data_IF_863590555178
#
_entry.id   IF_863590555178
#
_cell.length_a   1.000
_cell.length_b   1.000
_cell.length_c   1.000
_cell.angle_alpha   90.00
_cell.angle_beta   90.00
_cell.angle_gamma   90.00
#
_symmetry.space_group_name_H-M   'P 1'
#
loop_
_entity.id
_entity.type
_entity.pdbx_description
1 polymer ?
#
# COMPACT_ATOMS: atom_id res chain seq x y z
N UNK A 1 -19.52 37.97 -11.49
CA UNK A 1 -18.23 36.94 -11.41
C UNK A 1 -17.62 37.43 -9.79
N UNK A 2 -17.79 37.38 -8.74
CA UNK A 2 -17.26 38.42 -7.51
C UNK A 2 -16.91 37.50 -6.58
N UNK A 3 -15.27 37.88 -6.55
CA UNK A 3 -14.49 37.08 -5.83
C UNK A 3 -14.45 37.26 -4.54
N UNK A 4 -15.13 36.55 -3.89
CA UNK A 4 -15.07 37.37 -2.08
C UNK A 4 -13.68 36.63 -1.49
N UNK A 5 -12.68 37.71 -1.14
CA UNK A 5 -11.71 37.63 -0.47
C UNK A 5 -11.85 37.31 1.01
N UNK A 6 -11.78 35.73 1.09
CA UNK A 6 -11.91 35.40 2.70
C UNK A 6 -10.62 35.24 3.35
N UNK A 7 -10.72 36.90 4.12
CA UNK A 7 -9.19 36.56 5.09
C UNK A 7 -9.63 35.68 5.86
N UNK A 8 -8.70 34.78 5.66
CA UNK A 8 -8.11 33.26 6.47
C UNK A 8 -7.48 33.99 7.89
N UNK A 9 -8.57 34.27 9.10
CA UNK A 9 -7.46 33.85 10.39
C UNK A 9 -6.43 32.96 10.49
N UNK A 10 -5.22 33.61 10.19
CA UNK A 10 -4.40 32.70 10.83
C UNK A 10 -4.25 32.17 12.39
N UNK A 11 -5.21 31.67 12.87
CA UNK A 11 -4.94 30.95 13.62
C UNK A 11 -3.52 30.42 14.30
N UNK A 12 -2.72 31.31 15.07
CA UNK A 12 -1.36 30.73 15.58
C UNK A 12 -1.73 29.20 16.10
N UNK A 13 -1.19 28.21 15.18
CA UNK A 13 -1.16 27.18 16.20
C UNK A 13 0.00 26.62 16.71
N UNK A 14 -0.24 27.06 18.21
CA UNK A 14 0.80 26.77 19.30
C UNK A 14 1.97 25.45 18.76
N UNK A 15 3.06 25.73 18.36
CA UNK A 15 3.93 24.48 18.13
C UNK A 15 3.74 23.77 19.61
N UNK A 16 3.74 22.34 19.33
CA UNK A 16 4.05 21.11 20.66
C UNK A 16 5.30 21.49 21.52
N UNK A 17 6.18 22.04 21.44
CA UNK A 17 6.70 22.91 22.28
C UNK A 17 6.23 24.03 22.79
N UNK A 18 5.39 24.71 22.14
CA UNK A 18 5.18 25.73 23.23
C UNK A 18 3.88 25.16 24.04
N UNK A 19 3.30 24.35 23.92
CA UNK A 19 2.64 23.61 24.80
C UNK A 19 2.76 22.93 25.61
N UNK A 20 4.02 22.07 25.13
CA UNK A 20 4.76 21.25 26.83
C UNK A 20 4.99 22.21 27.68
N UNK A 21 5.81 22.76 27.35
CA UNK A 21 6.39 24.09 28.10
C UNK A 21 5.75 24.66 29.13
N UNK A 22 4.26 25.32 28.37
CA UNK A 22 3.01 26.31 28.72
C UNK A 22 2.53 25.12 30.20
N UNK A 23 2.71 24.12 29.85
CA UNK A 23 1.39 23.02 31.00
C UNK A 23 2.48 22.46 31.73
N UNK A 24 4.05 22.59 31.71
CA UNK A 24 5.16 22.20 32.58
C UNK A 24 4.74 23.75 33.46
N UNK A 25 5.15 24.83 32.77
CA UNK A 25 5.20 26.44 33.27
C UNK A 25 4.46 26.22 34.44
N UNK A 26 3.18 26.45 33.95
CA UNK A 26 1.82 26.44 34.97
C UNK A 26 1.59 25.82 36.29
N UNK A 27 2.19 24.09 35.75
CA UNK A 27 2.31 22.72 36.64
C UNK A 27 3.17 23.72 38.21
N UNK A 28 4.38 24.33 37.21
CA UNK A 28 5.66 24.50 38.41
C UNK A 28 5.10 25.62 38.91
N UNK A 29 4.73 26.80 38.45
CA UNK A 29 3.92 27.71 39.06
C UNK A 29 3.30 27.34 40.08
N UNK A 30 2.19 26.81 39.59
CA UNK A 30 1.02 26.46 40.51
C UNK A 30 1.42 25.80 41.75
N UNK A 31 2.60 24.69 41.55
CA UNK A 31 3.54 24.16 42.29
C UNK A 31 3.91 25.02 44.25
N UNK A 32 4.54 25.57 43.51
CA UNK A 32 5.39 26.91 43.62
C UNK A 32 4.60 27.72 44.33
N UNK A 33 3.55 28.49 43.88
CA UNK A 33 2.46 28.56 44.83
C UNK A 33 2.05 28.76 45.90
N UNK A 34 1.74 27.13 46.01
CA UNK A 34 1.05 26.08 46.60
C UNK A 34 1.74 26.03 47.67
N UNK A 35 3.36 26.01 47.66
CA UNK A 35 4.13 25.57 48.44
C UNK A 35 4.26 26.90 49.45
N UNK A 36 4.82 27.87 48.84
CA UNK A 36 4.60 29.18 49.53
C UNK A 36 3.13 29.80 50.23
N UNK A 37 1.54 29.52 50.01
CA UNK A 37 1.20 29.27 50.64
C UNK A 37 1.17 28.56 52.07
N UNK A 38 1.36 27.27 51.83
CA UNK A 38 1.52 26.62 52.83
C UNK A 38 2.53 26.64 53.68
N UNK A 39 3.32 27.29 53.53
CA UNK A 39 4.63 27.74 54.57
C UNK A 39 4.23 28.85 55.25
N UNK A 40 3.43 29.90 54.87
CA UNK A 40 2.49 31.15 55.01
C UNK A 40 1.96 30.92 56.21
N UNK A 41 0.78 30.20 55.61
CA UNK A 41 0.01 29.12 56.45
C UNK A 41 0.95 28.18 57.74
N UNK A 42 1.84 28.09 57.58
CA UNK A 42 2.61 27.03 59.03
C UNK A 42 3.04 27.91 59.52
N UNK A 43 3.71 29.33 59.03
CA UNK A 43 4.39 30.15 60.01
C UNK A 43 3.43 31.06 60.71
N UNK A 44 2.17 31.38 59.95
CA UNK A 44 1.10 31.69 60.68
C UNK A 44 0.82 31.38 61.72
N UNK A 45 0.09 30.04 61.63
CA UNK A 45 0.05 29.32 62.78
C UNK A 45 1.02 28.66 63.75
N UNK A 46 2.08 28.66 63.49
CA UNK A 46 3.31 28.59 64.66
C UNK A 46 3.76 29.91 65.54
N UNK A 47 3.09 31.05 64.63
CA UNK A 47 3.09 31.98 65.59
C UNK A 47 1.95 32.60 66.37
N UNK A 48 1.06 31.84 65.62
CA UNK A 48 -0.15 32.41 66.98
C UNK A 48 0.11 32.01 68.44
N UNK A 49 -0.47 32.81 69.41
CA UNK A 49 -0.32 32.69 70.45
C UNK A 49 -0.55 31.11 71.21
N UNK A 50 0.01 30.10 71.19
CA UNK A 50 -0.76 28.72 71.93
C UNK A 50 -1.13 29.09 73.64
N UNK A 51 -0.54 29.78 74.13
CA UNK A 51 -0.59 30.21 75.44
C UNK A 51 -1.38 31.86 75.92
N UNK A 52 -1.80 31.87 76.23
CA UNK A 52 -2.27 33.53 76.56
C UNK A 52 -1.33 34.20 77.32
N UNK A 53 -0.60 35.23 77.02
CA UNK A 53 -0.04 35.97 77.46
C UNK A 53 -0.26 37.02 78.61
N UNK A 54 -0.52 37.11 79.16
CA UNK A 54 -1.01 37.78 80.81
C UNK A 54 -0.90 39.43 79.93
N UNK A 55 -2.15 39.56 80.20
CA UNK A 55 -2.17 41.27 79.99
C UNK A 55 -1.13 42.24 81.02
N UNK A 56 -0.64 42.65 80.57
CA UNK A 56 0.67 43.58 81.28
C UNK A 56 1.94 42.86 81.12
N UNK A 57 1.86 41.38 80.73
CA UNK A 57 3.73 41.24 80.75
C UNK A 57 4.45 42.30 79.24
N UNK A 58 5.65 42.70 80.06
CA UNK A 58 6.45 43.38 79.74
C UNK A 58 7.61 42.67 79.17
N UNK A 59 8.16 43.13 77.50
CA UNK A 59 9.60 42.18 77.27
C UNK A 59 10.46 43.73 77.09
N UNK A 60 11.51 43.21 77.69
CA UNK A 60 12.69 44.02 77.79
C UNK A 60 13.67 43.54 76.54
N UNK A 61 14.02 44.84 75.66
CA UNK A 61 14.45 44.66 74.32
C UNK A 61 16.26 44.91 75.05
N UNK A 62 16.76 45.00 74.02
CA UNK A 62 18.46 44.61 74.60
C UNK A 62 18.84 46.48 74.06
N UNK A 63 18.06 46.92 74.10
CA UNK A 63 17.79 48.70 74.28
C UNK A 63 17.70 49.06 75.18
N UNK A 64 17.04 48.20 76.58
CA UNK A 64 16.31 48.77 77.36
C UNK A 64 15.35 49.08 77.57
N UNK A 65 14.09 49.74 76.51
CA UNK A 65 12.85 49.05 76.34
C UNK A 65 12.07 48.46 76.62
N UNK A 66 11.01 49.03 77.02
CA UNK A 66 10.10 48.22 77.80
C UNK A 66 8.90 48.07 76.78
N UNK A 67 8.22 46.79 76.48
CA UNK A 67 7.10 47.01 75.65
C UNK A 67 6.17 45.90 75.91
N UNK A 68 4.97 46.17 75.55
CA UNK A 68 3.69 44.70 75.93
C UNK A 68 4.27 43.82 75.05
N UNK A 69 4.21 42.39 75.53
CA UNK A 69 4.22 41.49 74.78
C UNK A 69 3.56 40.70 73.54
N UNK A 70 2.23 41.18 73.81
CA UNK A 70 1.38 41.13 72.86
C UNK A 70 2.09 41.82 71.47
N UNK A 71 1.96 43.06 71.99
CA UNK A 71 2.78 43.94 70.81
C UNK A 71 3.69 43.54 69.97
N UNK A 72 4.82 43.36 70.83
CA UNK A 72 5.96 42.85 70.37
C UNK A 72 6.03 41.34 69.44
N UNK A 73 5.06 40.67 69.81
CA UNK A 73 4.94 39.15 69.47
C UNK A 73 4.16 39.35 68.13
N UNK A 74 3.50 40.69 67.95
CA UNK A 74 2.51 41.16 66.75
C UNK A 74 3.19 41.76 65.76
N UNK A 75 4.20 42.18 66.36
CA UNK A 75 5.03 43.17 65.29
C UNK A 75 6.28 42.03 64.67
N UNK A 76 6.50 41.20 65.30
CA UNK A 76 7.23 40.07 65.05
C UNK A 76 6.72 39.02 64.43
N UNK A 77 5.35 38.54 64.43
CA UNK A 77 4.52 37.88 63.55
C UNK A 77 4.68 38.97 61.89
N UNK A 78 3.82 39.90 62.22
CA UNK A 78 3.74 40.80 60.93
C UNK A 78 5.27 40.53 59.88
N UNK A 79 6.45 40.65 60.66
CA UNK A 79 7.70 41.21 59.91
C UNK A 79 7.93 39.67 59.57
N UNK A 80 7.77 38.97 60.37
CA UNK A 80 7.92 37.70 59.68
C UNK A 80 7.62 36.96 57.84
N UNK A 81 6.47 37.52 58.68
CA UNK A 81 4.99 37.14 57.33
C UNK A 81 5.36 37.92 56.29
N UNK A 82 5.63 39.28 56.55
CA UNK A 82 5.96 40.04 55.19
C UNK A 82 7.77 39.63 54.64
N UNK A 83 8.62 39.36 55.55
CA UNK A 83 9.56 38.64 54.91
C UNK A 83 10.09 37.84 54.24
N UNK A 84 8.89 36.49 54.73
CA UNK A 84 8.44 35.42 54.33
C UNK A 84 7.81 35.27 52.86
N UNK A 85 6.92 36.12 52.58
CA UNK A 85 6.11 36.62 51.55
C UNK A 85 7.03 37.51 50.48
N UNK A 86 7.87 38.53 50.86
CA UNK A 86 8.86 38.59 49.94
C UNK A 86 9.92 37.90 49.30
N UNK A 87 10.40 37.41 50.44
CA UNK A 87 11.71 36.38 49.84
C UNK A 87 11.01 34.98 48.89
N UNK A 88 10.17 34.69 49.58
CA UNK A 88 9.16 33.53 48.75
C UNK A 88 8.75 34.24 47.64
N UNK A 89 8.24 34.87 47.24
CA UNK A 89 7.65 35.65 46.03
C UNK A 89 8.79 35.81 44.87
N UNK A 90 10.06 36.31 45.25
CA UNK A 90 11.50 36.50 45.03
C UNK A 90 11.80 35.14 44.69
N UNK A 91 11.96 33.94 45.15
CA UNK A 91 12.39 32.42 45.02
C UNK A 91 11.22 31.98 44.46
N UNK A 92 9.83 31.75 43.92
CA UNK A 92 9.04 31.25 42.91
C UNK A 92 9.27 31.95 42.15
N UNK A 93 9.66 33.44 42.08
CA UNK A 93 9.56 33.98 40.42
C UNK A 93 10.87 33.48 40.01
N UNK A 94 12.10 33.41 40.90
CA UNK A 94 13.44 32.92 40.24
C UNK A 94 13.26 31.59 40.16
N UNK A 95 12.71 30.58 40.89
CA UNK A 95 12.66 28.75 40.12
C UNK A 95 11.24 29.03 38.91
N UNK A 96 10.75 29.45 38.72
CA UNK A 96 9.40 29.73 38.04
C UNK A 96 9.99 30.09 36.33
N UNK A 97 11.22 31.12 36.02
CA UNK A 97 11.66 31.52 35.11
C UNK A 97 12.78 30.20 34.73
N UNK A 98 13.90 30.01 35.71
CA UNK A 98 14.79 28.60 35.53
C UNK A 98 14.02 27.20 35.25
N UNK A 99 12.74 27.41 36.04
CA UNK A 99 12.13 26.22 35.16
C UNK A 99 11.58 26.01 33.83
N UNK A 100 10.85 27.34 33.68
CA UNK A 100 10.29 27.58 32.46
C UNK A 100 11.26 27.85 31.27
N UNK A 101 12.39 28.04 31.44
CA UNK A 101 13.24 28.25 30.59
C UNK A 101 14.09 26.76 30.27
N UNK A 102 14.16 25.87 31.27
CA UNK A 102 15.16 24.32 31.24
C UNK A 102 13.78 23.63 30.29
N UNK A 103 12.76 23.83 30.68
CA UNK A 103 11.73 23.12 30.04
C UNK A 103 11.40 23.42 28.40
N UNK A 104 11.58 24.45 28.13
CA UNK A 104 11.42 24.99 26.70
C UNK A 104 12.67 24.57 25.96
N UNK A 105 14.22 24.47 26.73
CA UNK A 105 15.29 23.55 26.27
C UNK A 105 14.96 22.23 26.44
N UNK A 106 14.37 21.26 27.37
CA UNK A 106 14.66 20.16 27.15
C UNK A 106 13.18 19.64 26.06
N UNK A 107 12.34 20.15 25.75
CA UNK A 107 11.23 20.03 24.86
C UNK A 107 11.72 20.38 23.57
N UNK A 108 12.61 21.44 23.25
CA UNK A 108 13.36 21.88 21.97
C UNK A 108 14.69 20.37 21.49
N UNK A 109 14.99 19.85 22.40
CA UNK A 109 16.24 19.33 21.89
C UNK A 109 15.06 17.72 21.80
N UNK A 110 14.15 17.55 22.47
CA UNK A 110 13.33 15.90 22.86
C UNK A 110 12.59 16.15 21.52
N UNK A 111 12.27 17.36 21.13
CA UNK A 111 11.12 17.12 19.66
C UNK A 111 12.43 17.59 18.20
N UNK A 112 13.67 17.37 18.18
CA UNK A 112 14.46 17.73 17.25
C UNK A 112 14.34 16.52 16.12
N UNK A 113 14.62 15.19 16.89
CA UNK A 113 14.62 14.28 15.55
C UNK A 113 13.18 13.93 15.00
N UNK A 114 12.25 14.27 15.79
CA UNK A 114 10.96 14.08 14.99
C UNK A 114 10.92 15.21 14.21
N UNK A 115 11.18 16.59 14.18
CA UNK A 115 11.19 17.61 13.22
C UNK A 115 11.85 17.43 11.81
N UNK A 116 13.51 16.29 12.31
CA UNK A 116 14.41 15.64 11.31
C UNK A 116 13.57 14.92 9.93
N UNK A 117 12.80 13.87 10.77
CA UNK A 117 12.14 12.78 10.00
C UNK A 117 10.97 13.76 9.28
N UNK A 118 10.58 14.42 10.00
CA UNK A 118 8.86 15.41 8.58
C UNK A 118 9.32 16.23 7.95
N UNK A 119 10.74 17.00 8.53
CA UNK A 119 11.73 18.04 7.31
C UNK A 119 11.89 16.83 5.75
N UNK A 120 12.23 15.35 6.53
CA UNK A 120 12.96 14.59 5.36
C UNK A 120 11.50 13.77 4.56
N UNK A 121 10.99 14.00 5.04
CA UNK A 121 9.02 13.60 4.82
C UNK A 121 8.87 14.54 3.66
N UNK A 122 8.64 16.00 3.85
CA UNK A 122 8.58 16.75 3.34
C UNK A 122 9.27 16.93 2.29
N UNK A 123 10.59 16.71 1.95
CA UNK A 123 11.63 16.86 0.74
C UNK A 123 11.18 15.77 -0.31
N UNK A 124 10.80 14.75 0.29
CA UNK A 124 10.07 13.62 -0.54
C UNK A 124 9.48 13.72 -1.35
N UNK A 125 9.59 14.09 -2.54
CA UNK A 125 8.56 14.59 -3.64
C UNK A 125 8.53 13.24 -4.67
N UNK A 126 7.62 13.32 -5.39
CA UNK A 126 7.58 12.04 -6.45
C UNK A 126 8.50 11.75 -7.36
N UNK A 127 9.84 12.57 -7.07
CA UNK A 127 11.28 12.72 -8.19
C UNK A 127 12.21 11.88 -7.02
N UNK A 128 12.07 11.99 -6.15
CA UNK A 128 13.22 11.62 -4.52
C UNK A 128 12.57 10.54 -3.76
N UNK A 129 12.11 9.19 -4.08
CA UNK A 129 11.71 8.50 -4.01
C UNK A 129 12.80 6.96 -3.89
N UNK A 130 14.02 7.50 -3.91
CA UNK A 130 15.35 6.69 -4.09
C UNK A 130 15.65 6.88 -2.55
N UNK A 131 15.21 8.50 -2.21
CA UNK A 131 15.80 8.83 -0.80
C UNK A 131 14.94 8.15 0.18
N UNK A 132 16.03 7.82 1.45
CA UNK A 132 14.92 7.14 2.55
C UNK A 132 15.46 7.55 3.94
N UNK A 133 14.82 8.08 5.16
CA UNK A 133 14.62 9.13 6.25
C UNK A 133 15.91 8.47 6.74
N UNK A 134 16.52 6.98 6.77
CA UNK A 134 17.72 6.17 7.69
C UNK A 134 17.91 7.32 8.87
N UNK A 135 17.19 6.95 9.87
CA UNK A 135 17.54 7.44 11.05
C UNK A 135 17.89 7.01 11.94
N UNK A 136 19.77 7.97 12.23
CA UNK A 136 20.43 7.14 12.57
C UNK A 136 20.52 7.74 14.45
N UNK A 137 19.56 8.18 14.92
CA UNK A 137 19.32 8.58 16.39
C UNK A 137 19.14 7.17 17.27
N UNK A 138 18.31 7.24 18.32
CA UNK A 138 18.12 6.65 19.29
C UNK A 138 17.32 5.46 18.67
N UNK A 139 17.42 4.49 19.11
CA UNK A 139 16.16 3.41 19.29
C UNK A 139 14.96 3.56 19.88
N UNK A 140 13.79 4.44 19.30
CA UNK A 140 13.20 4.90 20.12
C UNK A 140 12.05 4.41 19.34
N UNK A 141 10.51 5.41 19.42
CA UNK A 141 9.70 5.48 19.16
C UNK A 141 9.77 6.46 17.70
N UNK A 142 10.31 7.24 17.83
CA UNK A 142 10.67 8.20 16.28
C UNK A 142 11.73 7.09 15.41
N UNK A 143 12.41 6.30 15.70
CA UNK A 143 13.40 5.14 14.84
C UNK A 143 12.15 4.05 14.71
N UNK A 144 11.12 3.62 15.60
CA UNK A 144 10.27 2.53 14.91
C UNK A 144 9.20 3.75 14.06
N UNK A 145 9.10 4.90 13.79
CA UNK A 145 7.79 5.61 13.04
C UNK A 145 9.08 5.75 11.77
N UNK A 146 10.31 6.51 11.76
CA UNK A 146 11.29 6.29 10.86
C UNK A 146 11.10 4.73 9.77
N UNK A 147 11.00 3.96 10.31
CA UNK A 147 11.67 2.57 9.91
C UNK A 147 10.36 2.00 9.02
N UNK A 148 8.79 2.55 9.61
CA UNK A 148 7.63 2.05 9.15
C UNK A 148 7.18 3.75 7.94
N UNK A 149 7.72 4.56 7.73
CA UNK A 149 8.14 5.70 6.50
C UNK A 149 9.22 4.81 5.28
N UNK A 150 10.03 4.47 5.86
CA UNK A 150 10.96 3.95 4.85
C UNK A 150 10.59 2.28 4.22
N UNK A 151 9.91 1.69 5.15
CA UNK A 151 9.23 0.47 4.39
C UNK A 151 8.35 0.95 3.45
N UNK A 152 6.98 1.75 3.72
CA UNK A 152 6.39 2.31 2.86
C UNK A 152 6.73 3.02 1.45
N UNK A 153 8.45 3.74 2.24
CA UNK A 153 8.74 4.49 0.74
C UNK A 153 9.34 3.13 -0.49
N UNK A 154 9.67 1.84 0.15
CA UNK A 154 9.94 0.75 -0.63
C UNK A 154 9.14 0.25 -0.75
N UNK A 155 7.96 -0.48 -0.06
CA UNK A 155 6.56 -0.51 -1.27
C UNK A 155 6.05 0.69 -2.59
N UNK A 156 6.25 1.81 -1.66
CA UNK A 156 6.17 3.24 -3.18
C UNK A 156 7.10 3.02 -4.56
N UNK A 157 8.08 2.76 -3.77
CA UNK A 157 9.41 2.81 -4.82
C UNK A 157 9.38 1.64 -5.89
N UNK A 158 9.37 0.36 -5.38
CA UNK A 158 8.79 -0.82 -5.96
C UNK A 158 7.39 -0.71 -7.16
N UNK A 159 6.31 0.10 -6.45
CA UNK A 159 5.25 0.03 -7.69
C UNK A 159 5.63 0.57 -9.07
N UNK A 160 6.02 1.62 -8.35
CA UNK A 160 6.32 2.99 -9.28
C UNK A 160 7.72 2.04 -10.40
N UNK A 161 8.40 1.49 -9.91
CA UNK A 161 9.19 0.82 -10.54
C UNK A 161 8.84 -0.32 -11.54
N UNK A 162 7.86 -0.75 -11.13
CA UNK A 162 7.57 -1.97 -11.64
C UNK A 162 6.40 -1.14 -13.33
N UNK A 163 5.72 0.25 -12.23
CA UNK A 163 5.53 0.76 -13.59
C UNK A 163 5.93 1.32 -14.75
N UNK A 164 6.90 2.10 -14.25
CA UNK A 164 7.68 2.72 -15.45
C UNK A 164 8.08 1.24 -16.35
N UNK A 165 8.98 -0.07 -15.84
CA UNK A 165 9.18 -0.99 -16.79
C UNK A 165 7.97 -1.54 -17.19
N UNK A 166 6.95 -1.59 -16.67
CA UNK A 166 5.52 -1.74 -17.88
C UNK A 166 5.43 -1.01 -18.69
N UNK A 167 5.57 0.20 -18.98
CA UNK A 167 5.11 1.15 -19.72
C UNK A 167 6.06 1.53 -20.86
N UNK A 168 7.35 1.16 -20.27
CA UNK A 168 8.37 0.58 -21.15
C UNK A 168 8.62 -0.10 -22.25
N UNK A 169 8.10 -1.64 -21.56
CA UNK A 169 7.85 -2.82 -21.83
C UNK A 169 6.66 -2.66 -23.48
N UNK A 170 5.71 -1.74 -22.95
CA UNK A 170 4.19 -1.94 -23.69
C UNK A 170 4.68 -1.22 -24.84
N UNK A 171 5.36 0.22 -24.69
CA UNK A 171 5.81 1.41 -25.65
C UNK A 171 6.79 0.43 -26.68
N UNK A 172 7.53 -0.61 -26.41
CA UNK A 172 8.73 -1.59 -27.47
C UNK A 172 7.79 -2.18 -27.98
N UNK A 173 6.77 -3.23 -27.08
CA UNK A 173 6.06 -4.13 -27.89
C UNK A 173 5.39 -3.64 -28.88
N UNK A 174 4.58 -2.72 -28.97
CA UNK A 174 3.77 -2.15 -29.34
C UNK A 174 5.14 -1.20 -30.84
N UNK A 175 5.67 -0.99 -30.25
CA UNK A 175 6.38 0.04 -31.40
C UNK A 175 7.05 -1.56 -32.40
N UNK A 176 7.24 -2.46 -32.34
CA UNK A 176 7.20 -3.62 -33.70
C UNK A 176 6.66 -3.70 -34.37
N UNK A 177 5.60 -4.43 -34.39
CA UNK A 177 4.21 -4.30 -35.04
C UNK A 177 4.06 -3.67 -35.98
N UNK A 178 3.98 -2.10 -34.97
CA UNK A 178 3.72 -0.54 -35.93
C UNK A 178 5.39 -0.46 -37.26
N UNK A 179 6.45 -0.89 -36.90
CA UNK A 179 7.53 -0.88 -37.43
C UNK A 179 7.96 -1.94 -38.67
N UNK A 180 7.36 -3.08 -38.35
CA UNK A 180 6.66 -4.33 -39.55
C UNK A 180 5.74 -3.49 -40.43
N UNK A 181 4.78 -3.04 -40.04
CA UNK A 181 3.49 -2.79 -40.55
C UNK A 181 3.77 -1.52 -41.69
N UNK A 182 5.01 -0.73 -41.11
CA UNK A 182 5.00 0.37 -41.92
C UNK A 182 6.18 -0.17 -43.01
N UNK A 183 6.95 -0.64 -42.58
CA UNK A 183 8.44 -1.52 -43.59
C UNK A 183 8.13 -2.24 -44.75
N UNK A 184 6.87 -3.20 -44.51
CA UNK A 184 6.07 -4.01 -45.40
C UNK A 184 5.38 -3.32 -46.50
N UNK A 185 4.68 -2.07 -45.71
CA UNK A 185 4.26 -1.21 -47.04
C UNK A 185 5.37 -0.36 -47.80
N UNK A 186 6.23 0.12 -46.77
CA UNK A 186 7.02 1.17 -47.36
C UNK A 186 8.08 0.15 -48.68
N UNK A 187 8.63 -1.23 -47.93
CA UNK A 187 9.32 -1.58 -49.52
C UNK A 187 8.46 -2.24 -50.28
N UNK A 188 6.99 -2.46 -50.28
CA UNK A 188 6.07 -2.95 -51.95
C UNK A 188 5.77 -2.12 -52.14
N UNK A 189 5.59 -0.78 -51.59
CA UNK A 189 5.28 0.81 -52.29
C UNK A 189 6.35 1.43 -53.34
N UNK A 190 7.59 1.13 -52.77
CA UNK A 190 8.87 1.03 -53.18
C UNK A 190 8.97 0.96 -54.70
N UNK A 191 8.95 -0.47 -55.05
CA UNK A 191 9.02 -1.75 -56.01
C UNK A 191 8.25 -0.86 -57.32
N UNK A 192 8.78 -0.69 -58.29
CA UNK A 192 7.17 0.18 -59.51
C UNK A 192 7.03 -1.42 -60.20
N UNK A 193 7.53 -2.70 -60.11
CA UNK A 193 7.00 -3.88 -60.89
C UNK A 193 6.55 -4.91 -59.53
N UNK A 194 5.82 -4.52 -58.34
CA UNK A 194 5.55 -5.31 -57.35
C UNK A 194 4.30 -5.85 -58.07
N UNK A 195 4.32 -7.18 -58.24
CA UNK A 195 3.43 -8.10 -58.83
C UNK A 195 1.98 -8.42 -57.72
N UNK A 196 1.03 -8.80 -58.12
CA UNK A 196 -0.29 -8.98 -57.67
C UNK A 196 0.26 -10.18 -56.34
N UNK A 197 1.40 -11.00 -55.94
CA UNK A 197 1.23 -12.01 -54.97
C UNK A 197 2.46 -10.90 -54.38
N UNK A 198 3.17 -10.02 -54.07
CA UNK A 198 3.66 -9.30 -53.55
C UNK A 198 2.98 -8.12 -52.88
N UNK A 199 1.68 -7.77 -53.37
CA UNK A 199 1.14 -6.91 -52.80
C UNK A 199 -0.05 -7.90 -51.76
N UNK A 200 -0.44 -9.22 -52.26
CA UNK A 200 -1.42 -10.00 -51.32
C UNK A 200 -0.17 -10.79 -50.05
N UNK A 201 1.24 -10.07 -50.48
CA UNK A 201 2.39 -11.14 -48.67
C UNK A 201 2.76 -9.67 -48.15
N UNK A 202 1.95 -8.22 -48.55
CA UNK A 202 2.51 -7.15 -47.56
C UNK A 202 1.02 -7.09 -46.99
N UNK A 203 -0.08 -7.55 -47.76
CA UNK A 203 -1.20 -7.72 -46.96
C UNK A 203 -1.59 -8.43 -45.99
N UNK A 204 -1.08 -9.57 -46.20
CA UNK A 204 -0.53 -10.43 -45.11
C UNK A 204 -0.22 -10.27 -43.58
N UNK A 205 1.52 -9.58 -44.11
CA UNK A 205 1.99 -9.56 -43.29
C UNK A 205 1.68 -8.24 -42.44
N UNK A 206 0.64 -7.52 -43.03
CA UNK A 206 0.21 -5.81 -42.05
C UNK A 206 -0.86 -6.92 -41.56
N UNK A 207 -2.01 -7.05 -41.60
CA UNK A 207 -3.48 -7.92 -41.24
C UNK A 207 -2.39 -8.83 -39.81
N UNK A 208 -1.56 -9.46 -40.01
CA UNK A 208 -0.63 -10.41 -39.02
C UNK A 208 -0.12 -9.83 -37.92
N UNK A 209 0.19 -8.38 -38.53
CA UNK A 209 1.28 -7.75 -37.36
C UNK A 209 -0.01 -6.65 -36.79
N UNK A 210 -1.28 -6.37 -37.41
CA UNK A 210 -2.47 -5.45 -36.83
C UNK A 210 -3.04 -6.63 -35.99
N UNK A 211 -3.49 -7.32 -36.02
CA UNK A 211 -3.92 -8.63 -35.21
C UNK A 211 -3.14 -8.62 -33.78
N UNK A 212 -1.71 -8.99 -33.97
CA UNK A 212 -0.45 -8.95 -32.91
C UNK A 212 -0.62 -7.44 -32.23
N UNK A 213 -1.02 -6.27 -32.49
CA UNK A 213 -1.14 -5.38 -32.25
C UNK A 213 -2.27 -4.90 -31.52
N UNK A 214 -3.28 -5.06 -31.97
CA UNK A 214 -4.32 -5.29 -30.86
C UNK A 214 -5.04 -6.68 -29.99
N UNK A 215 -4.14 -7.54 -30.23
CA UNK A 215 -4.25 -8.66 -29.21
C UNK A 215 -3.10 -8.06 -27.59
N UNK A 216 -2.03 -7.19 -27.98
CA UNK A 216 -1.48 -6.80 -26.80
C UNK A 216 -2.10 -5.52 -26.65
N UNK A 217 -2.97 -4.66 -26.76
CA UNK A 217 -3.86 -3.53 -26.28
C UNK A 217 -4.76 -3.66 -25.97
N UNK A 218 -5.34 -5.25 -25.77
CA UNK A 218 -6.21 -5.43 -25.36
C UNK A 218 -5.98 -6.22 -24.69
N UNK A 219 -4.88 -6.88 -23.91
CA UNK A 219 -4.01 -7.12 -23.09
C UNK A 219 -3.80 -6.41 -21.81
N UNK A 220 -3.55 -5.35 -22.68
CA UNK A 220 -2.78 -4.13 -21.55
C UNK A 220 -3.94 -3.48 -20.86
N UNK A 221 -5.27 -3.45 -21.58
CA UNK A 221 -6.74 -3.41 -20.86
C UNK A 221 -7.06 -3.85 -19.95
N UNK A 222 -7.28 -5.27 -20.09
CA UNK A 222 -7.22 -6.12 -19.34
C UNK A 222 -6.73 -5.84 -18.07
N UNK A 223 -5.18 -6.05 -18.31
CA UNK A 223 -4.66 -5.74 -17.16
C UNK A 223 -4.52 -4.32 -16.05
N UNK A 224 -4.88 -3.19 -17.00
CA UNK A 224 -4.98 -1.65 -16.40
C UNK A 224 -6.57 -1.89 -15.82
N UNK A 225 -7.57 -2.66 -16.66
CA UNK A 225 -8.87 -2.79 -15.93
C UNK A 225 -8.81 -3.46 -14.38
N UNK A 226 -7.80 -4.42 -14.15
CA UNK A 226 -7.83 -5.39 -12.96
C UNK A 226 -7.59 -4.86 -12.34
N UNK A 227 -5.77 -4.15 -12.15
CA UNK A 227 -5.10 -3.78 -11.20
C UNK A 227 -6.10 -2.58 -10.36
N UNK A 228 -6.87 -1.72 -11.71
CA UNK A 228 -7.22 -0.96 -11.26
C UNK A 228 -8.76 -1.30 -10.07
N UNK A 229 -8.96 -2.81 -10.24
CA UNK A 229 -10.08 -3.02 -9.89
C UNK A 229 -9.61 -4.26 -7.92
N UNK A 230 -7.67 -4.32 -8.32
CA UNK A 230 -7.09 -4.89 -7.12
C UNK A 230 -7.55 -3.96 -5.99
N UNK A 231 -9.05 -4.87 -5.02
CA UNK A 231 -9.55 -4.40 -3.89
C UNK A 231 -10.87 -4.19 -4.18
N UNK A 232 -11.32 -4.06 -5.18
CA UNK A 232 -12.98 -3.39 -5.81
C UNK A 232 -13.57 -4.48 -6.27
N UNK A 233 -14.85 -4.48 -5.54
CA UNK A 233 -16.23 -5.41 -6.50
C UNK A 233 -15.66 -5.33 -8.24
N UNK A 234 -15.71 -6.47 -8.38
CA UNK A 234 -15.77 -6.78 -9.81
C UNK A 234 -16.98 -5.99 -10.82
N UNK A 235 -17.29 -4.88 -11.87
CA UNK A 235 -18.15 -4.17 -12.04
C UNK A 235 -19.30 -5.35 -12.34
N UNK A 236 -19.35 -6.43 -13.13
CA UNK A 236 -20.05 -7.36 -13.59
C UNK A 236 -19.70 -8.57 -12.76
N UNK A 237 -20.55 -9.17 -12.26
CA UNK A 237 -20.78 -10.73 -11.56
C UNK A 237 -21.93 -11.35 -12.28
N UNK A 238 -21.45 -12.09 -12.79
CA UNK A 238 -22.69 -13.50 -13.33
C UNK A 238 -22.18 -14.54 -12.86
N UNK A 239 -23.08 -15.51 -12.80
CA UNK A 239 -22.79 -16.99 -12.72
C UNK A 239 -22.14 -17.46 -14.27
N UNK A 240 -21.01 -18.51 -14.07
CA UNK A 240 -20.08 -18.73 -16.01
C UNK A 240 -19.65 -19.93 -15.05
N UNK A 241 -19.13 -20.99 -15.71
CA UNK A 241 -18.88 -22.05 -15.82
C UNK A 241 -17.26 -22.26 -16.32
N UNK A 242 -15.90 -22.32 -15.61
CA UNK A 242 -14.88 -22.45 -16.07
C UNK A 242 -14.36 -23.62 -17.20
N UNK A 243 -15.43 -24.55 -17.06
CA UNK A 243 -15.45 -26.03 -18.14
C UNK A 243 -15.68 -25.03 -19.58
N UNK A 244 -16.66 -24.58 -19.55
CA UNK A 244 -17.06 -23.98 -20.25
C UNK A 244 -16.08 -22.87 -21.65
N UNK A 245 -15.16 -21.97 -20.37
CA UNK A 245 -14.34 -21.57 -20.90
C UNK A 245 -12.86 -22.08 -21.62
N UNK A 246 -13.10 -23.15 -20.86
CA UNK A 246 -11.53 -24.53 -21.00
C UNK A 246 -12.07 -25.00 -22.41
N UNK A 247 -13.33 -25.39 -22.62
CA UNK A 247 -13.55 -26.05 -23.81
C UNK A 247 -13.56 -25.11 -25.20
N UNK A 248 -14.30 -23.80 -24.59
CA UNK A 248 -13.74 -23.31 -26.00
C UNK A 248 -12.63 -22.73 -26.50
N UNK A 249 -11.80 -22.46 -25.29
CA UNK A 249 -10.44 -21.94 -25.65
C UNK A 249 -9.98 -23.29 -26.21
N UNK A 250 -9.87 -24.35 -26.35
CA UNK A 250 -9.68 -25.67 -26.39
C UNK A 250 -10.25 -25.60 -28.25
N UNK A 251 -11.42 -25.46 -28.28
CA UNK A 251 -12.12 -25.40 -29.48
C UNK A 251 -11.27 -24.51 -30.40
N UNK A 252 -10.88 -23.25 -30.04
CA UNK A 252 -10.20 -22.13 -30.72
C UNK A 252 -8.68 -22.13 -31.20
N UNK A 253 -8.22 -23.14 -30.44
CA UNK A 253 -6.57 -23.88 -30.64
C UNK A 253 -6.85 -25.14 -31.16
N UNK A 254 -7.50 -25.73 -31.95
CA UNK A 254 -7.70 -27.06 -32.76
C UNK A 254 -6.52 -26.81 -33.64
N UNK A 255 -6.31 -25.91 -34.77
CA UNK A 255 -5.55 -25.68 -35.92
C UNK A 255 -4.13 -25.68 -34.93
N UNK A 256 -3.59 -25.69 -33.52
CA UNK A 256 -2.42 -24.94 -33.64
C UNK A 256 -2.32 -26.70 -33.12
N UNK A 257 -2.67 -27.10 -31.90
CA UNK A 257 -3.18 -28.42 -31.81
C UNK A 257 -2.66 -29.18 -32.83
N UNK A 258 -3.56 -29.40 -33.83
CA UNK A 258 -2.99 -30.71 -34.30
C UNK A 258 -1.84 -30.07 -35.41
N UNK A 259 -1.25 -28.78 -35.17
CA UNK A 259 -0.02 -28.23 -36.18
C UNK A 259 1.51 -29.09 -35.42
N UNK A 260 1.02 -29.58 -34.13
CA UNK A 260 1.96 -29.61 -33.40
C UNK A 260 1.77 -31.11 -32.64
N UNK A 261 0.76 -31.91 -33.26
CA UNK A 261 0.60 -33.34 -32.86
C UNK A 261 0.51 -33.20 -31.29
N UNK A 262 -0.27 -32.53 -30.74
CA UNK A 262 -0.45 -32.63 -29.14
C UNK A 262 -1.56 -33.52 -28.41
N UNK A 263 -1.00 -34.28 -28.25
CA UNK A 263 -2.18 -35.47 -27.27
C UNK A 263 -2.93 -34.51 -26.33
N UNK A 264 -4.16 -34.03 -26.31
CA UNK A 264 -4.88 -33.49 -25.65
C UNK A 264 -5.35 -34.30 -24.70
N UNK A 265 -5.47 -34.65 -22.98
CA UNK A 265 -6.11 -35.21 -21.94
C UNK A 265 -7.02 -34.16 -21.43
N UNK A 266 -8.49 -34.60 -21.35
CA UNK A 266 -9.23 -33.27 -21.00
C UNK A 266 -10.17 -33.91 -19.58
N UNK A 267 -10.43 -33.42 -18.37
CA UNK A 267 -11.09 -33.62 -17.58
C UNK A 267 -11.93 -32.73 -17.18
N UNK A 268 -13.19 -32.47 -18.08
CA UNK A 268 -13.72 -31.40 -17.87
C UNK A 268 -15.22 -31.50 -16.87
N UNK A 269 -15.18 -31.26 -15.34
CA UNK A 269 -16.23 -31.09 -14.93
C UNK A 269 -16.52 -29.93 -14.62
N UNK A 270 -18.20 -29.43 -14.02
CA UNK A 270 -18.75 -28.63 -13.40
C UNK A 270 -17.88 -27.77 -12.75
N UNK A 271 -17.27 -26.46 -13.08
CA UNK A 271 -16.57 -25.58 -12.17
C UNK A 271 -17.15 -24.47 -12.34
N UNK A 272 -18.41 -23.99 -11.47
CA UNK A 272 -19.31 -22.47 -11.58
C UNK A 272 -18.45 -21.88 -10.49
N UNK A 273 -18.24 -20.68 -11.14
CA UNK A 273 -17.64 -19.29 -10.26
C UNK A 273 -18.68 -17.90 -10.94
N UNK A 274 -18.80 -17.34 -9.88
CA UNK A 274 -19.03 -16.05 -10.23
C UNK A 274 -18.30 -14.90 -10.19
N UNK A 275 -18.57 -13.93 -12.01
CA UNK A 275 -17.52 -13.35 -11.76
C UNK A 275 -18.01 -12.14 -13.75
N UNK A 276 -16.82 -11.68 -14.33
CA UNK A 276 -16.52 -11.16 -15.32
C UNK A 276 -16.81 -12.74 -16.26
N UNK A 277 -17.39 -12.90 -17.22
CA UNK A 277 -17.87 -14.14 -18.45
C UNK A 277 -16.42 -13.81 -19.31
N UNK A 278 -16.19 -12.56 -19.77
CA UNK A 278 -15.18 -12.06 -20.77
C UNK A 278 -13.61 -12.30 -20.20
N UNK A 279 -13.44 -12.30 -18.86
CA UNK A 279 -12.24 -11.82 -17.96
C UNK A 279 -11.97 -13.48 -17.81
N UNK A 280 -12.97 -14.32 -17.53
CA UNK A 280 -12.80 -15.59 -16.79
C UNK A 280 -12.45 -16.64 -18.39
N UNK A 281 -13.46 -16.04 -19.92
CA UNK A 281 -12.72 -16.84 -20.91
C UNK A 281 -11.42 -16.49 -21.58
N UNK A 282 -10.83 -15.51 -21.29
CA UNK A 282 -9.56 -14.58 -21.62
C UNK A 282 -8.76 -15.70 -20.63
N UNK A 283 -8.75 -15.95 -19.30
CA UNK A 283 -8.24 -16.82 -18.13
C UNK A 283 -7.89 -18.23 -18.59
N UNK A 284 -8.96 -19.05 -19.20
CA UNK A 284 -8.69 -20.18 -19.38
C UNK A 284 -7.68 -19.79 -21.25
N UNK A 285 -8.37 -19.05 -22.05
CA UNK A 285 -7.50 -18.92 -23.14
C UNK A 285 -6.14 -19.00 -23.29
N UNK A 286 -5.74 -17.73 -22.23
CA UNK A 286 -4.41 -18.05 -21.80
C UNK A 286 -3.39 -18.70 -21.30
N UNK A 287 -4.07 -19.42 -20.80
CA UNK A 287 -3.38 -20.56 -20.02
C UNK A 287 -3.26 -22.03 -21.34
N UNK A 288 -4.02 -21.73 -22.08
CA UNK A 288 -4.14 -22.74 -22.71
C UNK A 288 -3.44 -22.15 -23.77
N UNK A 289 -3.39 -21.41 -24.69
CA UNK A 289 -3.00 -20.87 -25.33
C UNK A 289 -0.94 -21.08 -25.41
N UNK A 290 -0.55 -20.41 -23.96
CA UNK A 290 0.42 -20.65 -23.23
C UNK A 290 1.18 -22.18 -23.43
N UNK A 291 -0.43 -23.45 -22.90
CA UNK A 291 0.14 -24.73 -22.69
C UNK A 291 0.53 -25.21 -24.40
N UNK A 292 0.03 -24.59 -25.21
CA UNK A 292 0.06 -25.05 -26.52
C UNK A 292 1.55 -24.50 -27.15
N UNK A 293 1.51 -23.10 -27.15
CA UNK A 293 2.78 -22.49 -27.71
C UNK A 293 4.49 -23.25 -26.80
N UNK A 294 4.47 -23.36 -25.56
CA UNK A 294 5.24 -23.75 -24.71
C UNK A 294 5.70 -25.48 -24.76
N UNK A 295 4.60 -26.08 -25.63
CA UNK A 295 4.98 -27.26 -25.86
C UNK A 295 5.79 -27.92 -26.90
N UNK A 296 6.59 -28.83 -26.90
CA UNK A 296 7.20 -29.54 -27.52
C UNK A 296 6.28 -30.45 -29.14
N UNK A 297 6.51 -30.31 -29.86
CA UNK A 297 6.34 -30.92 -30.92
C UNK A 297 5.51 -32.78 -30.67
N UNK A 298 4.71 -33.64 -30.82
CA UNK A 298 4.12 -34.56 -29.95
C UNK A 298 3.87 -34.70 -28.82
N UNK A 299 4.62 -33.66 -27.90
CA UNK A 299 3.84 -33.57 -26.78
C UNK A 299 2.10 -33.80 -26.59
N UNK A 300 2.49 -33.74 -24.82
CA UNK A 300 1.00 -33.92 -24.14
C UNK A 300 0.16 -32.53 -23.92
N UNK A 301 -1.11 -32.48 -23.51
CA UNK A 301 -1.25 -30.86 -22.70
C UNK A 301 -2.65 -31.91 -21.85
N UNK A 302 -2.90 -31.47 -20.96
CA UNK A 302 -3.89 -31.50 -20.55
C UNK A 302 -4.47 -30.42 -19.28
N UNK A 303 -6.16 -30.15 -19.65
CA UNK A 303 -6.66 -29.52 -18.98
C UNK A 303 -7.85 -30.04 -18.04
N UNK A 304 -8.25 -29.95 -16.74
CA UNK A 304 -8.95 -30.40 -16.02
C UNK A 304 -9.94 -29.54 -14.89
N UNK A 305 -10.99 -29.59 -15.20
CA UNK A 305 -11.95 -28.65 -13.98
C UNK A 305 -12.49 -29.41 -12.94
N UNK A 306 -12.36 -28.80 -12.03
CA UNK A 306 -13.41 -29.45 -10.37
C UNK A 306 -14.06 -28.71 -9.91
N UNK A 307 -14.49 -28.84 -9.06
CA UNK A 307 -15.06 -28.05 -8.19
C UNK A 307 -15.48 -28.89 -7.00
N UNK A 308 -15.22 -28.06 -5.63
CA UNK A 308 -15.53 -28.86 -4.50
C UNK A 308 -16.63 -28.31 -3.43
N UNK A 309 -17.15 -27.18 -4.24
CA UNK A 309 -18.50 -26.62 -3.92
C UNK A 309 -18.38 -24.99 -3.09
N UNK A 310 -17.21 -25.05 -2.70
CA UNK A 310 -16.71 -23.80 -2.36
C UNK A 310 -15.46 -23.24 -3.10
N UNK A 311 -14.55 -23.70 -3.69
CA UNK A 311 -13.95 -23.49 -4.72
C UNK A 311 -13.80 -24.13 -6.34
N UNK A 312 -13.70 -23.53 -7.35
CA UNK A 312 -13.83 -24.35 -8.32
C UNK A 312 -11.88 -24.01 -8.96
N UNK A 313 -11.69 -25.13 -9.97
CA UNK A 313 -10.32 -24.98 -10.30
C UNK A 313 -10.42 -25.38 -11.79
N UNK A 314 -9.64 -24.89 -12.11
CA UNK A 314 -8.49 -24.60 -13.86
C UNK A 314 -7.33 -25.25 -13.64
N UNK A 315 -6.69 -26.28 -14.04
CA UNK A 315 -5.68 -27.08 -14.53
C UNK A 315 -5.30 -27.37 -15.80
N UNK A 316 -4.13 -26.39 -16.37
CA UNK A 316 -3.72 -26.38 -17.46
C UNK A 316 -2.14 -27.19 -16.99
N UNK A 317 -1.77 -27.75 -18.25
CA UNK A 317 -0.17 -28.43 -17.58
C UNK A 317 0.21 -29.42 -19.29
N UNK A 318 1.61 -28.78 -19.55
CA UNK A 318 2.00 -29.73 -20.72
C UNK A 318 3.17 -29.79 -20.23
N UNK A 319 3.63 -30.68 -20.75
CA UNK A 319 4.87 -31.55 -21.19
C UNK A 319 6.33 -30.77 -21.81
N UNK A 320 5.89 -29.23 -21.90
CA UNK A 320 6.68 -28.17 -22.32
C UNK A 320 8.55 -28.30 -21.75
N UNK A 321 8.83 -27.13 -22.68
CA UNK A 321 10.30 -27.28 -21.91
C UNK A 321 10.82 -27.05 -20.81
N UNK A 322 11.33 -27.03 -20.11
CA UNK A 322 12.22 -27.05 -18.31
C UNK A 322 12.16 -25.41 -18.11
N UNK A 323 11.92 -25.14 -17.14
CA UNK A 323 11.17 -23.92 -16.42
C UNK A 323 11.99 -24.29 -15.11
N UNK A 324 13.14 -23.38 -14.62
CA UNK A 324 14.19 -23.31 -13.67
C UNK A 324 13.26 -23.54 -12.69
N UNK A 325 13.06 -23.83 -11.14
CA UNK A 325 11.78 -23.76 -10.00
C UNK A 325 12.55 -21.63 -9.75
N UNK A 326 13.67 -21.45 -10.12
CA UNK A 326 14.00 -19.78 -9.94
C UNK A 326 13.34 -18.66 -10.65
N UNK A 327 12.63 -19.27 -11.59
CA UNK A 327 12.14 -18.26 -12.79
C UNK A 327 10.77 -18.28 -12.51
N UNK A 328 10.07 -19.50 -11.67
CA UNK A 328 8.58 -19.56 -11.32
C UNK A 328 7.68 -18.51 -10.78
N UNK A 329 8.21 -17.84 -9.54
CA UNK A 329 7.95 -16.43 -9.02
C UNK A 329 7.63 -15.31 -10.57
N UNK A 330 8.56 -15.43 -11.14
CA UNK A 330 8.92 -14.50 -12.35
C UNK A 330 7.84 -14.81 -12.96
N UNK A 331 7.33 -15.88 -13.97
CA UNK A 331 6.45 -16.05 -14.70
C UNK A 331 5.64 -15.12 -15.00
N UNK A 332 4.64 -15.18 -13.35
CA UNK A 332 3.62 -14.19 -13.87
C UNK A 332 3.82 -12.32 -13.37
N UNK A 333 4.78 -12.26 -13.40
CA UNK A 333 5.48 -10.82 -14.23
C UNK A 333 5.19 -10.29 -15.24
N UNK A 334 4.66 -9.15 -15.53
CA UNK A 334 3.89 -9.08 -17.12
C UNK A 334 5.39 -8.56 -17.86
N UNK A 335 5.26 -9.13 -19.05
CA UNK A 335 6.60 -8.89 -20.32
C UNK A 335 7.97 -9.91 -19.70
N UNK A 336 7.48 -10.96 -18.69
CA UNK A 336 8.87 -11.79 -18.48
C UNK A 336 8.37 -12.82 -19.25
N UNK A 337 9.76 -13.58 -19.51
CA UNK A 337 9.37 -14.67 -20.46
C UNK A 337 10.47 -15.54 -19.24
N UNK A 338 10.39 -16.52 -19.50
CA UNK A 338 10.98 -17.73 -19.03
C UNK A 338 11.91 -18.33 -19.84
N UNK A 339 12.89 -19.03 -19.28
CA UNK A 339 14.34 -19.94 -19.91
C UNK A 339 15.45 -19.41 -20.96
N UNK A 340 16.24 -20.12 -21.33
CA UNK A 340 16.96 -19.66 -22.45
C UNK A 340 16.64 -19.17 -23.70
N UNK A 341 15.56 -19.21 -24.31
CA UNK A 341 14.71 -19.12 -25.70
C UNK A 341 14.66 -17.33 -25.66
N UNK A 342 15.64 -16.40 -25.24
CA UNK A 342 14.94 -15.25 -25.68
C UNK A 342 15.39 -14.46 -27.32
N UNK A 343 15.45 -15.35 -28.08
CA UNK A 343 15.41 -14.71 -29.34
C UNK A 343 14.29 -15.37 -30.52
N UNK A 344 13.86 -16.30 -30.18
CA UNK A 344 12.31 -16.98 -30.88
C UNK A 344 11.26 -17.43 -31.01
N UNK A 345 11.07 -17.46 -29.48
CA UNK A 345 9.56 -17.28 -29.50
C UNK A 345 8.43 -16.35 -29.65
N UNK A 346 7.76 -16.41 -30.51
CA UNK A 346 6.44 -15.95 -30.51
C UNK A 346 5.64 -15.22 -29.01
N UNK A 347 5.20 -13.63 -28.44
CA UNK A 347 4.40 -14.11 -27.44
C UNK A 347 4.76 -12.33 -26.55
N UNK A 348 3.71 -12.05 -26.22
CA UNK A 348 4.32 -10.54 -25.05
C UNK A 348 4.70 -10.38 -23.86
N UNK A 349 4.99 -12.02 -23.77
CA UNK A 349 4.80 -11.96 -21.90
C UNK A 349 3.64 -11.68 -21.04
N UNK A 350 2.80 -11.39 -21.27
CA UNK A 350 1.82 -11.16 -20.49
C UNK A 350 0.88 -12.21 -20.09
N UNK A 351 0.61 -13.15 -21.12
CA UNK A 351 -0.52 -14.05 -20.64
C UNK A 351 -0.74 -14.78 -19.35
N UNK A 352 0.76 -15.24 -18.30
CA UNK A 352 0.48 -15.54 -17.06
C UNK A 352 0.01 -14.14 -16.47
N UNK A 353 0.50 -13.44 -16.54
CA UNK A 353 -0.21 -12.02 -15.96
C UNK A 353 -1.13 -11.72 -15.94
N UNK A 354 -2.02 -11.61 -16.87
CA UNK A 354 -3.55 -11.26 -16.82
C UNK A 354 -3.96 -12.81 -16.15
N UNK A 355 -3.55 -13.58 -16.14
CA UNK A 355 -4.42 -14.94 -15.29
C UNK A 355 -4.10 -14.83 -13.89
N UNK A 356 -2.94 -14.19 -13.31
CA UNK A 356 -2.63 -13.69 -12.00
C UNK A 356 -3.59 -12.63 -11.67
N UNK A 357 -3.71 -11.16 -12.69
CA UNK A 357 -4.36 -10.16 -12.37
C UNK A 357 -6.43 -10.96 -12.15
N UNK A 358 -6.60 -11.10 -13.42
CA UNK A 358 -7.97 -12.39 -13.45
C UNK A 358 -8.28 -12.90 -12.21
N UNK A 359 -7.25 -13.72 -11.61
CA UNK A 359 -8.14 -14.18 -10.32
C UNK A 359 -7.59 -13.21 -9.15
N UNK A 360 -6.65 -12.92 -8.91
CA UNK A 360 -6.77 -11.40 -8.18
C UNK A 360 -8.15 -10.80 -7.89
N UNK A 361 -8.56 -10.31 -9.14
CA UNK A 361 -9.95 -9.93 -9.20
C UNK A 361 -11.41 -10.52 -8.78
N UNK A 362 -11.26 -12.10 -9.01
CA UNK A 362 -11.97 -12.64 -8.86
C UNK A 362 -12.12 -13.28 -7.40
N UNK A 363 -11.02 -13.06 -6.50
CA UNK A 363 -10.54 -13.25 -4.97
C UNK A 363 -9.95 -14.40 -4.99
N UNK A 364 -9.23 -15.23 -5.95
CA UNK A 364 -8.85 -16.08 -6.23
C UNK A 364 -7.24 -16.34 -6.46
N UNK A 365 -6.52 -17.37 -6.53
CA UNK A 365 -5.18 -17.87 -6.58
C UNK A 365 -4.75 -18.27 -7.76
N UNK A 366 -3.46 -18.20 -8.11
CA UNK A 366 -2.70 -18.82 -9.34
C UNK A 366 -1.25 -19.47 -8.91
N UNK A 367 -1.19 -20.85 -9.28
CA UNK A 367 -0.03 -21.57 -8.99
C UNK A 367 0.68 -21.87 -10.22
N UNK A 368 1.85 -22.49 -10.11
CA UNK A 368 2.58 -22.57 -11.09
C UNK A 368 3.83 -23.67 -10.84
N UNK A 369 3.66 -25.03 -11.44
CA UNK A 369 4.57 -25.73 -10.67
C UNK A 369 5.44 -26.43 -12.00
N UNK A 370 6.81 -26.51 -11.92
CA UNK A 370 7.84 -27.00 -12.59
C UNK A 370 7.78 -28.73 -13.01
N UNK A 371 7.47 -29.32 -13.68
CA UNK A 371 7.43 -30.55 -14.08
C UNK A 371 8.48 -31.46 -14.21
N UNK A 372 8.92 -32.17 -13.64
CA UNK A 372 9.78 -33.16 -13.32
C UNK A 372 10.23 -33.74 -15.01
N UNK A 373 11.37 -33.45 -15.77
CA UNK A 373 11.42 -34.10 -17.13
C UNK A 373 10.76 -33.32 -17.87
N UNK A 374 10.54 -31.83 -17.76
CA UNK A 374 10.11 -30.63 -18.59
C UNK A 374 8.77 -30.72 -18.55
N UNK A 375 8.01 -29.03 -18.28
CA UNK A 375 6.68 -28.90 -18.66
C UNK A 375 6.34 -27.56 -17.40
N UNK A 376 5.38 -27.29 -17.48
CA UNK A 376 4.79 -26.49 -16.51
C UNK A 376 3.11 -27.13 -16.55
N UNK A 377 3.03 -27.05 -15.28
CA UNK A 377 1.52 -27.26 -15.34
C UNK A 377 1.07 -25.62 -13.81
N UNK A 378 0.01 -25.23 -14.58
CA UNK A 378 -0.67 -23.74 -13.82
C UNK A 378 -2.31 -24.28 -13.22
N UNK A 379 -2.31 -24.21 -12.09
CA UNK A 379 -3.21 -24.55 -10.76
C UNK A 379 -4.33 -23.00 -10.70
N UNK A 380 -5.13 -22.78 -11.47
CA UNK A 380 -6.59 -21.44 -11.02
C UNK A 380 -7.38 -22.10 -10.03
N UNK A 381 -7.30 -21.49 -9.16
CA UNK A 381 -8.25 -21.93 -8.08
C UNK A 381 -9.69 -20.57 -7.58
N UNK A 382 -10.48 -20.33 -7.76
CA UNK A 382 -11.59 -19.12 -7.60
C UNK A 382 -12.59 -19.71 -6.91
N UNK A 383 -12.95 -18.74 -5.92
CA UNK A 383 -14.46 -18.91 -5.08
C UNK A 383 -15.23 -19.54 -6.28
N UNK A 384 -16.28 -20.74 -5.20
CA UNK A 384 -16.94 -21.56 -6.19
C UNK A 384 -18.62 -20.42 -6.34
N UNK A 385 -19.22 -20.30 -7.24
CA UNK A 385 -20.81 -20.03 -7.31
C UNK A 385 -21.32 -20.94 -6.25
N UNK A 386 -22.25 -20.44 -5.02
CA UNK A 386 -22.74 -21.50 -4.39
C UNK A 386 -23.89 -21.41 -5.50
N UNK A 387 -23.97 -23.17 -5.93
CA UNK A 387 -24.65 -23.71 -6.10
C UNK A 387 -26.07 -23.89 -5.78
N UNK A 388 -27.29 -22.75 -5.52
CA UNK A 388 -28.37 -22.99 -5.61
C UNK A 388 -28.73 -23.76 -6.87
N UNK A 389 -29.55 -24.98 -6.66
CA UNK A 389 -29.64 -25.72 -7.86
C UNK A 389 -30.63 -25.13 -8.77
N UNK A 390 -30.50 -24.82 -9.62
CA UNK A 390 -31.72 -24.28 -10.52
C UNK A 390 -32.88 -25.74 -10.49
N UNK A 391 -33.59 -25.56 -9.45
CA UNK A 391 -34.85 -26.42 -9.77
C UNK A 391 -35.89 -25.93 -11.10
N UNK A 392 -35.47 -27.23 -12.07
CA UNK A 392 -36.23 -27.35 -13.09
C UNK A 392 -37.71 -26.66 -12.96
N UNK A 393 -38.07 -25.83 -13.32
CA UNK A 393 -39.21 -26.14 -12.92
C UNK A 393 -40.38 -26.74 -13.96
N UNK A 394 -41.04 -27.93 -13.67
CA UNK A 394 -41.37 -28.12 -14.12
C UNK A 394 -43.15 -28.22 -14.71
N UNK A 395 -43.76 -27.28 -15.39
CA UNK A 395 -44.85 -26.71 -16.09
C UNK A 395 -45.56 -28.16 -16.30
N UNK A 396 -46.32 -28.57 -15.09
CA UNK A 396 -47.53 -29.80 -16.24
C UNK A 396 -48.27 -29.17 -16.08
N UNK A 397 -49.30 -29.29 -17.68
CA UNK A 397 -50.38 -28.75 -17.86
C UNK A 397 -51.97 -30.32 -17.99
N UNK A 398 -52.13 -30.16 -16.65
CA UNK A 398 -53.49 -31.28 -16.50
C UNK A 398 -54.70 -30.81 -17.88
N UNK A 399 -54.47 -31.40 -18.74
CA UNK A 399 -56.12 -31.30 -19.20
C UNK A 399 -57.21 -31.60 -18.25
N UNK A 400 -58.19 -31.21 -18.68
CA UNK A 400 -59.80 -31.65 -18.23
C UNK A 400 -60.32 -32.46 -19.93
#
# INVERSE_FOLDING_TARGET
MTVYSGRRERRLRPTVRLRLTLLNGVLLVGAAALLLLLAWLLVGYALRPAHQLAAGTQVVLADGRQVDARVWQGQVAAAAEHELLTRGLVAVLAISLAGVAGAYLVAGRALRPLQQVTATARRLSGETMDQRIRYDGADDEVAELAGTFDAMLDRLGAAFDSQRRFVANASHELRTPLAVMRTEIDVTLSDPDADVAEYRRMATVVRDASERANALVEALLVLARTDAQAGRRLVRKVPADLSEGASAALSAMQREIGRYLLTVETDLRPAPVVGDPGLLERLAGNLIENAVRYNHIQGRLWVRTASDGQKSTLVVGNTGFEVEPADLPGLFEPFRRGGRERTGARGSGLGLSIVRAVCDAHGGTVAADALDGGGLEVTVTLPAAATTPVAAGSASVRAR
#
